data_IF_141643799853
#
_entry.id   IF_141643799853
#
_cell.length_a   1.000
_cell.length_b   1.000
_cell.length_c   1.000
_cell.angle_alpha   90.00
_cell.angle_beta   90.00
_cell.angle_gamma   90.00
#
_symmetry.space_group_name_H-M   'P 1'
#
loop_
_entity.id
_entity.type
_entity.pdbx_description
1 polymer ?
#
# COMPACT_ATOMS: atom_id res chain seq x y z
N UNK A 1 -7.09 28.81 10.34
CA UNK A 1 -6.35 27.30 11.16
C UNK A 1 -7.72 26.39 11.17
N UNK A 2 -6.87 25.52 10.88
CA UNK A 2 -7.52 23.69 11.13
C UNK A 2 -7.64 22.99 12.32
N UNK A 3 -8.53 21.73 12.63
CA UNK A 3 -7.64 21.24 13.12
C UNK A 3 -7.21 19.96 13.17
N UNK A 4 -6.20 19.76 13.67
CA UNK A 4 -5.30 18.58 13.32
C UNK A 4 -5.82 17.22 13.40
N UNK A 5 -6.20 16.52 12.35
CA UNK A 5 -6.51 14.91 12.75
C UNK A 5 -6.22 14.02 13.61
N UNK A 6 -5.08 14.48 14.03
CA UNK A 6 -4.25 13.57 14.31
C UNK A 6 -3.88 13.98 16.09
N UNK A 7 -3.81 15.22 16.48
CA UNK A 7 -3.32 15.89 17.85
C UNK A 7 -4.89 16.56 18.09
N UNK A 8 -5.63 16.66 17.17
CA UNK A 8 -6.68 17.56 17.89
C UNK A 8 -7.09 19.05 17.73
N UNK A 9 -5.40 19.38 18.23
CA UNK A 9 -5.77 20.97 18.24
C UNK A 9 -5.77 21.85 17.16
N UNK A 10 -5.94 23.12 17.24
CA UNK A 10 -6.12 24.03 16.26
C UNK A 10 -4.92 24.71 15.79
N UNK A 11 -4.38 24.23 14.65
CA UNK A 11 -2.87 24.59 14.02
C UNK A 11 -2.72 25.05 12.34
N UNK A 12 -1.79 25.34 12.04
CA UNK A 12 -2.08 25.70 10.63
C UNK A 12 -1.45 23.78 9.90
N UNK A 13 -2.31 23.27 9.10
CA UNK A 13 -2.47 22.55 8.71
C UNK A 13 -1.10 22.06 7.42
N UNK A 14 -0.51 20.87 7.38
CA UNK A 14 0.76 20.94 6.04
C UNK A 14 0.28 19.75 5.03
N UNK A 15 0.91 19.81 3.76
CA UNK A 15 0.72 18.65 2.53
C UNK A 15 0.66 17.22 3.45
N UNK A 16 0.22 16.27 3.79
CA UNK A 16 0.02 15.24 4.45
C UNK A 16 0.25 14.36 2.91
N UNK A 17 0.96 13.76 3.31
CA UNK A 17 0.72 12.48 1.81
C UNK A 17 -0.06 11.01 2.76
N UNK A 18 -1.02 10.85 2.29
CA UNK A 18 -1.84 9.74 2.54
C UNK A 18 -1.10 8.17 2.28
N UNK A 19 -0.22 8.18 1.35
CA UNK A 19 0.86 7.32 0.95
C UNK A 19 2.53 7.67 1.11
N UNK A 20 3.47 7.28 2.61
CA UNK A 20 4.65 8.15 2.12
C UNK A 20 4.79 8.62 1.07
N UNK A 21 5.64 9.48 0.45
CA UNK A 21 6.52 9.97 -0.74
C UNK A 21 7.47 8.80 -1.52
N UNK A 22 8.36 8.23 -0.48
CA UNK A 22 9.30 7.45 -0.66
C UNK A 22 9.12 6.21 -1.85
N UNK A 23 7.13 5.82 -1.60
CA UNK A 23 7.00 4.89 -2.57
C UNK A 23 6.93 5.52 -3.55
N UNK A 24 6.59 6.67 -4.20
CA UNK A 24 6.31 7.13 -5.51
C UNK A 24 7.60 7.42 -6.04
N UNK A 25 8.60 8.24 -5.31
CA UNK A 25 9.94 8.15 -5.60
C UNK A 25 10.49 6.88 -5.68
N UNK A 26 10.51 5.85 -5.16
CA UNK A 26 11.03 5.01 -5.86
C UNK A 26 10.59 3.70 -6.99
N UNK A 27 8.94 4.39 -6.94
CA UNK A 27 8.13 3.44 -8.12
C UNK A 27 8.88 4.31 -9.66
N UNK A 28 9.23 5.85 -9.51
CA UNK A 28 9.67 7.05 -10.27
C UNK A 28 10.92 5.92 -11.13
N UNK A 29 11.87 5.62 -9.21
CA UNK A 29 13.20 5.88 -10.14
C UNK A 29 13.34 4.40 -10.77
N UNK A 30 12.70 3.39 -10.49
CA UNK A 30 12.47 1.73 -10.90
C UNK A 30 11.78 1.88 -11.91
N UNK A 31 11.21 3.21 -12.18
CA UNK A 31 10.40 2.74 -13.80
C UNK A 31 11.32 3.04 -15.33
N UNK A 32 11.25 2.15 -15.85
CA UNK A 32 12.39 2.04 -17.66
C UNK A 32 11.61 3.89 -18.32
N UNK A 33 10.50 3.83 -18.11
CA UNK A 33 10.09 5.25 -18.63
C UNK A 33 10.81 6.59 -17.89
N UNK A 34 10.75 6.25 -16.51
CA UNK A 34 11.31 7.50 -15.81
C UNK A 34 9.73 8.09 -14.93
N UNK A 35 8.53 7.70 -15.80
CA UNK A 35 7.16 7.94 -15.09
C UNK A 35 6.42 7.12 -14.59
N UNK A 36 5.55 7.77 -13.90
CA UNK A 36 3.87 6.33 -13.36
C UNK A 36 2.94 6.85 -14.07
N UNK A 37 1.80 6.12 -14.11
CA UNK A 37 0.72 6.19 -14.53
C UNK A 37 -0.18 5.70 -13.89
N UNK A 38 -1.54 6.44 -13.33
CA UNK A 38 -2.80 6.37 -12.80
C UNK A 38 -3.73 4.94 -13.75
N UNK A 39 -4.23 3.89 -13.40
CA UNK A 39 -5.30 3.29 -13.75
C UNK A 39 -6.58 4.27 -14.47
N UNK A 40 -6.93 5.25 -13.90
CA UNK A 40 -7.90 6.06 -14.15
C UNK A 40 -7.47 7.00 -15.34
N UNK A 41 -6.42 7.46 -15.45
CA UNK A 41 -6.52 8.24 -16.55
C UNK A 41 -4.59 7.71 -17.36
N UNK A 42 -4.41 6.71 -18.04
CA UNK A 42 -3.15 6.04 -18.47
C UNK A 42 -2.43 6.84 -19.26
N UNK A 43 -3.25 7.97 -20.37
CA UNK A 43 -2.66 8.65 -20.52
C UNK A 43 -1.95 10.06 -20.46
N UNK A 44 -2.01 10.21 -19.13
CA UNK A 44 -1.34 11.17 -18.37
C UNK A 44 -0.31 10.45 -16.90
N UNK A 45 0.93 10.74 -17.34
CA UNK A 45 1.84 10.51 -15.89
C UNK A 45 1.58 11.24 -14.98
N UNK A 46 1.42 10.27 -13.72
CA UNK A 46 1.06 10.82 -12.10
C UNK A 46 2.42 11.48 -11.99
N UNK A 47 2.58 12.53 -11.04
CA UNK A 47 4.12 13.14 -10.44
C UNK A 47 4.18 12.61 -8.29
N UNK A 48 3.02 12.45 -8.19
CA UNK A 48 3.21 12.15 -6.81
C UNK A 48 1.85 11.56 -6.05
N UNK A 49 1.58 11.00 -5.45
CA UNK A 49 0.70 10.36 -4.21
C UNK A 49 -0.28 11.31 -3.94
N UNK A 50 -1.49 10.94 -3.56
CA UNK A 50 -2.57 12.20 -2.73
C UNK A 50 -1.91 12.98 -1.84
N UNK A 51 -1.78 13.90 -1.66
CA UNK A 51 -1.67 15.04 -0.34
C UNK A 51 -2.70 16.16 -0.46
N UNK A 52 -2.79 16.09 1.07
CA UNK A 52 -4.63 16.33 1.76
C UNK A 52 -4.07 17.40 2.96
N UNK A 53 -4.18 18.40 3.85
CA UNK A 53 -4.19 19.09 4.57
C UNK A 53 -4.78 18.40 5.93
N UNK A 54 -3.97 17.16 6.23
CA UNK A 54 -4.56 16.45 7.53
C UNK A 54 -3.88 16.89 8.81
N UNK A 55 -2.61 16.71 8.58
CA UNK A 55 -1.81 17.42 10.20
C UNK A 55 -0.73 18.49 10.51
N UNK A 56 -0.47 18.74 11.05
CA UNK A 56 0.00 20.00 11.51
C UNK A 56 1.96 19.42 12.02
N UNK A 57 2.32 20.36 11.54
CA UNK A 57 3.87 20.34 11.26
C UNK A 57 4.34 19.60 12.28
N UNK A 58 4.14 19.00 13.73
CA UNK A 58 4.58 18.25 14.66
C UNK A 58 4.01 16.92 14.41
N UNK A 59 3.30 16.87 13.72
CA UNK A 59 2.49 15.16 14.27
C UNK A 59 3.08 14.92 12.77
N UNK A 60 3.15 15.39 11.08
CA UNK A 60 4.17 15.44 10.27
C UNK A 60 5.80 15.33 10.58
N UNK A 61 6.32 15.63 11.53
CA UNK A 61 7.53 15.23 11.87
C UNK A 61 7.72 13.45 12.66
N UNK A 62 6.56 13.44 13.71
CA UNK A 62 6.53 12.25 13.97
C UNK A 62 6.36 10.83 13.11
N UNK A 63 5.20 11.15 12.32
CA UNK A 63 4.91 9.91 11.77
C UNK A 63 6.73 9.86 10.15
N UNK A 64 7.41 11.27 10.01
CA UNK A 64 8.37 11.01 9.51
C UNK A 64 9.69 10.08 9.95
N UNK A 65 9.75 10.36 11.19
CA UNK A 65 10.34 9.25 11.99
C UNK A 65 10.54 7.85 11.65
N UNK A 66 9.26 7.43 12.01
CA UNK A 66 8.96 6.51 11.13
C UNK A 66 9.11 5.64 10.09
N UNK A 67 8.43 6.78 9.30
CA UNK A 67 8.94 6.23 7.75
C UNK A 67 10.43 6.19 7.23
N UNK A 68 10.69 7.01 7.54
CA UNK A 68 12.51 7.21 7.79
C UNK A 68 13.20 5.60 8.34
N UNK A 69 12.39 4.94 9.66
CA UNK A 69 12.81 4.12 10.00
C UNK A 69 12.46 2.82 8.91
N UNK A 70 11.45 2.82 8.51
CA UNK A 70 10.99 1.96 7.71
C UNK A 70 11.37 1.79 6.26
N UNK A 71 11.84 2.92 5.59
CA UNK A 71 12.05 3.23 4.49
C UNK A 71 13.54 2.83 4.46
N UNK A 72 14.64 2.94 5.44
CA UNK A 72 16.02 2.68 5.67
C UNK A 72 16.05 0.94 6.00
N UNK A 73 14.63 0.89 7.22
CA UNK A 73 15.66 -0.86 7.27
C UNK A 73 14.53 -2.14 6.52
N UNK A 74 13.63 -1.50 5.85
CA UNK A 74 12.75 -2.76 5.25
C UNK A 74 12.86 -2.69 3.65
N UNK A 75 12.18 -1.33 3.58
CA UNK A 75 11.68 -1.19 2.56
C UNK A 75 12.61 -0.80 1.08
N UNK A 76 13.62 -0.61 1.25
CA UNK A 76 14.56 -0.44 0.35
C UNK A 76 15.58 -1.66 0.06
N UNK A 77 15.83 -1.90 1.44
CA UNK A 77 16.34 -3.66 1.18
C UNK A 77 15.27 -4.61 0.62
N UNK A 78 14.31 -4.55 0.58
CA UNK A 78 13.39 -5.39 0.30
C UNK A 78 13.40 -4.95 -1.19
N UNK A 79 12.71 -4.20 -1.64
CA UNK A 79 12.43 -3.58 -2.82
C UNK A 79 13.99 -4.02 -3.98
N UNK A 80 15.21 -3.54 -3.22
CA UNK A 80 16.18 -4.00 -4.22
C UNK A 80 16.98 -5.33 -4.12
N UNK A 81 16.11 -6.64 -3.35
CA UNK A 81 16.94 -7.73 -3.46
C UNK A 81 17.69 -7.85 -2.29
N UNK A 82 18.27 -7.22 -1.58
CA UNK A 82 19.09 -7.39 -0.76
C UNK A 82 18.79 -8.14 0.84
N UNK A 83 18.09 -8.15 0.95
CA UNK A 83 16.98 -9.08 2.37
C UNK A 83 16.10 -9.38 2.34
N UNK A 84 15.76 -10.46 3.02
CA UNK A 84 14.19 -11.09 2.56
C UNK A 84 13.60 -10.95 4.35
N UNK A 85 14.55 -10.99 5.36
CA UNK A 85 14.22 -10.83 6.46
C UNK A 85 14.73 -9.60 7.81
N UNK A 86 14.41 -9.51 8.57
CA UNK A 86 14.18 -7.99 9.22
C UNK A 86 13.33 -7.93 10.73
N UNK A 87 14.68 -7.69 11.51
CA UNK A 87 14.27 -7.15 12.92
C UNK A 87 13.39 -5.38 13.21
N UNK A 88 12.85 -5.68 13.71
CA UNK A 88 12.11 -4.45 14.04
C UNK A 88 11.80 -4.29 15.90
N UNK A 89 11.74 -3.17 15.63
CA UNK A 89 11.21 -2.78 17.03
C UNK A 89 9.85 -1.58 17.01
N UNK A 90 9.18 -0.70 17.65
CA UNK A 90 7.87 -0.58 17.93
C UNK A 90 7.57 0.27 17.32
N UNK A 91 8.10 1.38 15.68
CA UNK A 91 8.41 1.97 14.84
C UNK A 91 7.88 1.57 13.83
N UNK A 92 7.74 -0.22 13.78
CA UNK A 92 7.37 -0.83 12.40
C UNK A 92 5.76 -0.72 12.61
N UNK A 93 5.32 -0.98 14.04
CA UNK A 93 3.69 -0.58 14.18
C UNK A 93 3.22 0.56 14.15
N UNK A 94 3.80 1.23 14.03
CA UNK A 94 3.61 3.21 14.57
C UNK A 94 3.80 3.31 12.94
N UNK A 95 4.59 3.34 12.13
CA UNK A 95 4.53 3.33 10.86
C UNK A 95 3.42 2.91 9.82
N UNK A 96 2.99 1.21 9.95
CA UNK A 96 2.03 1.41 9.40
C UNK A 96 0.47 1.88 10.12
N UNK A 97 0.59 1.83 11.53
CA UNK A 97 -0.32 2.19 12.03
C UNK A 97 -0.58 4.20 11.59
N UNK A 98 0.38 4.64 11.14
CA UNK A 98 -0.04 5.74 10.72
C UNK A 98 -0.37 6.07 9.01
N UNK A 99 0.26 4.92 8.01
CA UNK A 99 -0.52 4.73 6.90
C UNK A 99 -2.06 4.74 7.23
N UNK A 100 -2.60 3.49 8.27
CA UNK A 100 -3.48 3.64 8.54
C UNK A 100 -4.89 4.46 8.71
N UNK A 101 -4.00 5.24 9.86
CA UNK A 101 -4.69 6.18 10.00
C UNK A 101 -4.79 7.74 8.94
N UNK A 102 -4.31 7.58 7.74
CA UNK A 102 -4.07 8.75 6.84
C UNK A 102 -5.00 8.03 5.76
N UNK A 103 -4.96 6.74 5.59
CA UNK A 103 -6.25 5.83 4.70
C UNK A 103 -7.59 6.12 5.25
N UNK A 104 -7.98 5.67 6.60
CA UNK A 104 -8.96 5.38 6.64
C UNK A 104 -9.62 6.91 7.11
N UNK A 105 -8.67 7.78 7.26
CA UNK A 105 -9.28 9.44 7.49
C UNK A 105 -9.69 10.13 6.21
N UNK A 106 -8.72 9.86 4.93
CA UNK A 106 -8.58 10.32 3.81
C UNK A 106 -10.49 9.38 3.52
N UNK A 107 -10.61 8.38 3.18
CA UNK A 107 -11.73 7.83 2.94
C UNK A 107 -13.29 8.13 3.73
N UNK A 108 -12.96 8.02 4.98
CA UNK A 108 -13.71 8.71 5.27
C UNK A 108 -14.50 9.93 5.30
N UNK A 109 -13.39 10.97 5.09
CA UNK A 109 -13.45 12.47 4.97
C UNK A 109 -14.03 13.00 3.57
N UNK A 110 -13.28 12.38 2.88
CA UNK A 110 -12.82 12.59 1.46
C UNK A 110 -13.91 12.17 0.48
N UNK A 111 -13.62 10.29 0.42
CA UNK A 111 -14.67 9.45 -0.54
C UNK A 111 -15.88 9.04 -0.13
N UNK A 112 -16.44 8.90 1.35
CA UNK A 112 -17.47 8.43 2.21
C UNK A 112 -17.06 7.08 1.79
N UNK A 113 -18.44 6.41 3.11
CA UNK A 113 -18.40 5.44 2.84
C UNK A 113 -19.81 4.79 3.18
N UNK A 114 -20.10 4.97 1.69
CA UNK A 114 -22.05 4.77 1.57
C UNK A 114 -21.80 3.57 1.18
N UNK A 115 -21.26 3.05 0.72
CA UNK A 115 -21.81 1.24 1.05
C UNK A 115 -21.33 0.40 2.34
N UNK A 116 -21.18 1.39 3.46
CA UNK A 116 -20.67 0.75 4.71
C UNK A 116 -22.27 0.84 5.81
N UNK A 117 -22.71 0.35 5.73
CA UNK A 117 -23.92 0.26 7.24
C UNK A 117 -23.54 0.80 8.62
N UNK A 118 -24.66 1.54 8.87
CA UNK A 118 -24.43 2.26 9.79
C UNK A 118 -23.50 2.14 11.00
N UNK A 119 -23.52 0.29 11.48
CA UNK A 119 -22.82 -0.01 12.38
C UNK A 119 -21.45 -0.01 12.21
N UNK A 120 -20.99 -0.45 10.46
CA UNK A 120 -19.65 0.06 10.38
C UNK A 120 -18.74 1.21 10.29
N UNK A 121 -19.97 1.78 10.08
CA UNK A 121 -19.26 3.35 9.91
C UNK A 121 -19.02 3.84 11.40
N UNK A 122 -20.07 3.23 12.64
CA UNK A 122 -19.16 3.51 13.79
C UNK A 122 -17.60 2.83 14.06
N UNK A 123 -17.78 1.82 13.24
CA UNK A 123 -16.16 0.73 13.81
C UNK A 123 -15.29 2.08 13.39
N UNK A 124 -15.37 2.34 12.03
CA UNK A 124 -14.50 3.00 11.28
C UNK A 124 -14.20 4.46 12.74
N UNK A 125 -15.45 5.34 12.82
CA UNK A 125 -14.91 6.35 13.91
C UNK A 125 -14.14 5.82 14.96
N UNK A 126 -14.54 4.68 15.62
CA UNK A 126 -13.93 3.95 16.83
C UNK A 126 -12.36 3.57 16.62
N UNK A 127 -12.27 3.50 15.26
CA UNK A 127 -10.88 2.54 14.61
C UNK A 127 -9.92 4.01 14.55
N UNK A 128 -10.34 5.16 14.10
CA UNK A 128 -9.78 6.14 14.13
C UNK A 128 -9.59 7.09 15.30
N UNK A 129 -9.97 6.67 15.86
CA UNK A 129 -9.68 7.21 17.45
C UNK A 129 -8.94 6.02 18.14
N UNK A 130 -8.87 5.10 18.02
CA UNK A 130 -7.83 4.03 18.66
C UNK A 130 -6.64 3.91 18.01
N UNK A 131 -6.37 4.32 16.65
CA UNK A 131 -5.21 4.48 16.11
C UNK A 131 -4.79 5.71 16.26
N UNK A 132 -5.58 7.04 16.29
CA UNK A 132 -5.26 8.51 16.97
C UNK A 132 -4.44 8.45 18.89
N UNK A 133 -4.97 7.31 19.40
CA UNK A 133 -4.62 8.01 20.77
C UNK A 133 -3.35 6.28 20.99
N UNK A 134 -3.76 5.59 20.18
CA UNK A 134 -1.93 4.54 19.94
C UNK A 134 -1.11 5.59 19.13
N UNK A 135 -1.24 6.25 18.11
CA UNK A 135 0.20 7.11 17.46
C UNK A 135 0.58 8.06 18.27
N UNK A 136 -0.39 8.48 18.55
CA UNK A 136 0.17 10.04 20.11
C UNK A 136 0.94 9.56 21.54
N UNK A 137 0.83 7.80 21.71
CA UNK A 137 1.02 6.84 22.61
C UNK A 137 0.06 7.18 23.69
N UNK A 138 -1.05 7.19 23.53
CA UNK A 138 -1.69 7.39 24.98
C UNK A 138 -2.32 5.77 25.24
N UNK A 139 -2.55 5.19 24.44
CA UNK A 139 -2.26 3.32 24.22
C UNK A 139 -0.87 2.88 23.78
N UNK A 140 -0.25 1.72 24.24
CA UNK A 140 0.55 1.04 24.61
C UNK A 140 0.54 0.37 23.21
N UNK A 141 -0.68 -0.41 23.21
CA UNK A 141 -1.62 -1.65 22.01
C UNK A 141 -1.96 -1.20 21.18
N UNK A 142 -2.18 -1.42 20.12
CA UNK A 142 -3.11 -1.03 18.54
C UNK A 142 -5.01 -1.10 19.04
N UNK A 143 -5.28 -1.90 20.11
CA UNK A 143 -5.90 -2.69 19.95
C UNK A 143 -6.49 -3.44 19.06
N UNK A 144 -7.62 -3.69 18.59
CA UNK A 144 -8.02 -4.19 17.63
C UNK A 144 -7.69 -4.15 15.91
N UNK A 145 -7.07 -2.66 15.92
CA UNK A 145 -6.36 -2.10 14.53
C UNK A 145 -5.41 -2.74 14.72
N UNK A 146 -5.01 -3.65 15.00
CA UNK A 146 -3.51 -4.39 14.98
C UNK A 146 -2.95 -4.68 13.43
N UNK A 147 -1.76 -4.11 13.23
CA UNK A 147 -1.42 -4.12 11.97
C UNK A 147 -0.68 -5.08 11.64
N UNK A 148 -1.28 -5.60 10.00
CA UNK A 148 -0.55 -6.81 9.30
C UNK A 148 0.34 -6.18 7.96
N UNK A 149 1.47 -7.09 7.99
CA UNK A 149 2.49 -6.91 6.91
C UNK A 149 2.53 -8.37 6.16
N UNK A 150 2.62 -8.17 4.84
CA UNK A 150 2.72 -8.88 3.98
C UNK A 150 4.55 -8.81 3.48
N UNK A 151 5.17 -9.42 3.00
CA UNK A 151 6.30 -9.08 1.90
C UNK A 151 6.02 -9.93 0.79
N UNK A 152 5.34 -9.27 -0.51
CA UNK A 152 5.23 -10.20 -1.32
C UNK A 152 5.98 -10.29 -2.72
N UNK A 153 5.94 -11.84 -3.09
CA UNK A 153 7.56 -11.63 -4.45
C UNK A 153 6.91 -12.26 -5.59
N UNK A 154 7.23 -12.57 -6.69
CA UNK A 154 6.66 -13.17 -7.62
C UNK A 154 6.34 -14.37 -7.70
N UNK A 155 5.41 -14.63 -8.67
CA UNK A 155 4.89 -15.88 -8.23
C UNK A 155 5.54 -17.19 -8.83
N UNK A 156 5.27 -18.36 -8.47
CA UNK A 156 6.17 -18.79 -9.14
C UNK A 156 5.27 -19.73 -10.40
N UNK A 157 5.82 -20.34 -11.38
CA UNK A 157 4.92 -20.67 -12.89
C UNK A 157 3.96 -21.43 -12.24
N UNK A 158 3.68 -22.54 -11.90
CA UNK A 158 2.51 -22.67 -11.75
C UNK A 158 1.38 -22.06 -10.92
N UNK A 159 1.71 -21.08 -10.14
CA UNK A 159 0.41 -20.07 -9.67
C UNK A 159 0.46 -18.86 -10.71
N UNK A 160 1.49 -18.56 -11.13
CA UNK A 160 1.04 -17.28 -12.61
C UNK A 160 0.11 -17.97 -13.28
N UNK A 161 0.18 -18.87 -13.70
CA UNK A 161 -0.50 -19.85 -14.42
C UNK A 161 -2.05 -19.97 -14.56
N UNK A 162 -2.60 -19.78 -12.98
CA UNK A 162 -3.56 -19.89 -12.15
C UNK A 162 -4.19 -18.24 -12.36
N UNK A 163 -3.55 -17.59 -12.30
CA UNK A 163 -3.61 -15.99 -11.92
C UNK A 163 -3.79 -15.09 -13.22
N UNK A 164 -4.67 -14.19 -13.04
CA UNK A 164 -5.22 -12.96 -14.14
C UNK A 164 -3.60 -12.89 -14.93
N UNK A 165 -3.68 -12.74 -16.14
CA UNK A 165 -2.36 -12.10 -16.79
C UNK A 165 -1.65 -10.75 -16.19
N UNK A 166 -0.56 -11.13 -16.06
CA UNK A 166 0.27 -10.08 -15.69
C UNK A 166 -0.02 -9.32 -13.99
N UNK A 167 -0.46 -10.48 -13.22
CA UNK A 167 -0.33 -10.17 -11.67
C UNK A 167 1.06 -10.26 -11.59
N UNK A 168 2.35 -10.79 -11.92
CA UNK A 168 3.18 -10.58 -11.38
C UNK A 168 3.91 -9.02 -11.41
N UNK A 169 3.27 -8.10 -12.41
CA UNK A 169 3.45 -6.63 -12.81
C UNK A 169 2.76 -6.05 -11.60
N UNK A 170 1.27 -6.78 -11.18
CA UNK A 170 0.46 -6.24 -10.19
C UNK A 170 1.16 -5.89 -8.83
N UNK A 171 1.76 -7.35 -8.63
CA UNK A 171 2.42 -8.00 -7.57
C UNK A 171 3.67 -7.16 -7.03
N UNK A 172 4.26 -6.54 -8.31
CA UNK A 172 5.79 -5.81 -8.17
C UNK A 172 5.43 -4.27 -8.08
N UNK A 173 4.38 -3.63 -8.72
CA UNK A 173 3.94 -2.22 -8.99
C UNK A 173 3.45 -2.12 -8.87
N UNK A 174 1.75 -2.45 -8.28
CA UNK A 174 0.98 -1.65 -8.12
C UNK A 174 0.86 -1.31 -6.87
N UNK A 175 0.13 -0.06 -6.75
CA UNK A 175 -0.05 1.08 -5.78
C UNK A 175 -1.39 1.31 -5.97
N UNK A 176 -2.38 0.65 -4.77
CA UNK A 176 -3.70 1.17 -4.41
C UNK A 176 -4.10 1.34 -2.82
N UNK A 177 -4.55 1.84 -2.26
CA UNK A 177 -5.32 1.41 -0.88
C UNK A 177 -7.01 1.72 -1.25
N UNK A 178 -7.50 1.42 -0.20
CA UNK A 178 -8.87 1.33 0.19
C UNK A 178 -9.75 1.22 1.42
N UNK A 179 -10.70 1.50 1.96
CA UNK A 179 -11.51 0.62 3.06
C UNK A 179 -12.18 -0.63 2.42
N UNK A 180 -12.16 -1.69 2.74
CA UNK A 180 -13.26 -2.66 2.28
C UNK A 180 -14.05 -3.03 3.86
N UNK A 181 -15.41 -3.96 3.21
CA UNK A 181 -16.12 -4.57 4.46
C UNK A 181 -16.55 -5.28 3.13
N UNK A 182 -17.00 -6.45 4.04
CA UNK A 182 -18.06 -7.85 3.74
C UNK A 182 -19.58 -7.58 4.56
N UNK A 183 -20.26 -8.45 4.91
CA UNK A 183 -21.27 -8.44 5.57
C UNK A 183 -20.96 -8.02 7.01
N UNK A 184 -19.71 -9.07 7.26
CA UNK A 184 -19.40 -9.16 9.01
C UNK A 184 -18.05 -8.46 8.74
N UNK A 185 -16.82 -8.46 8.21
CA UNK A 185 -15.59 -7.83 8.49
C UNK A 185 -15.31 -6.34 8.10
N UNK A 186 -14.52 -5.30 8.48
CA UNK A 186 -14.12 -4.21 7.77
C UNK A 186 -12.62 -4.16 8.11
N UNK A 187 -11.71 -3.47 7.15
CA UNK A 187 -10.34 -3.66 7.17
C UNK A 187 -9.92 -2.49 6.27
N UNK A 188 -8.79 -2.01 6.76
CA UNK A 188 -7.99 -0.68 5.69
C UNK A 188 -7.48 -1.37 5.10
N UNK A 189 -7.15 -1.99 3.83
CA UNK A 189 -6.21 -2.42 2.44
C UNK A 189 -5.42 -1.45 1.89
N UNK A 190 -3.74 -1.57 2.06
CA UNK A 190 -3.27 -0.88 0.93
C UNK A 190 -1.89 -1.68 0.70
N UNK A 191 -2.33 -1.69 -0.84
CA UNK A 191 -1.34 -2.37 -1.57
C UNK A 191 -0.12 -1.47 -1.93
N UNK A 192 1.28 -1.85 -1.84
CA UNK A 192 2.08 -0.55 -2.37
C UNK A 192 3.71 -1.45 -3.02
N UNK A 193 3.91 -1.35 -4.48
CA UNK A 193 4.78 -2.50 -4.63
C UNK A 193 4.80 -3.99 -4.21
N UNK A 194 6.07 -4.45 -3.51
CA UNK A 194 6.16 -5.36 -3.03
C UNK A 194 5.44 -5.60 -1.60
N UNK A 195 4.65 -4.83 -1.24
CA UNK A 195 3.82 -4.88 0.05
C UNK A 195 2.27 -4.99 -0.28
N UNK A 196 2.10 -5.42 0.68
CA UNK A 196 0.90 -5.77 1.27
C UNK A 196 0.20 -5.34 2.91
N UNK A 197 -0.20 -4.14 3.06
CA UNK A 197 -0.41 -3.69 4.45
C UNK A 197 -2.30 -3.77 4.89
N UNK A 198 -2.50 -4.76 5.52
CA UNK A 198 -4.14 -4.88 6.16
C UNK A 198 -3.94 -4.27 7.56
N UNK A 199 -5.18 -3.37 7.73
CA UNK A 199 -5.56 -3.01 9.32
C UNK A 199 -7.00 -3.68 9.57
N UNK A 200 -7.02 -3.74 10.38
CA UNK A 200 -8.71 -4.92 11.05
C UNK A 200 -9.18 -3.41 11.45
N UNK A 201 -10.61 -2.76 10.92
CA UNK A 201 -11.24 -2.37 11.54
C UNK A 201 -12.55 -2.58 12.42
N UNK A 202 -13.32 -4.03 11.92
CA UNK A 202 -14.10 -4.70 12.21
C UNK A 202 -13.84 -6.23 12.13
N UNK A 203 -13.44 -7.07 13.03
CA UNK A 203 -13.78 -8.55 12.17
C UNK A 203 -14.77 -9.31 13.10
N UNK A 204 -15.46 -10.13 12.21
CA UNK A 204 -16.30 -10.63 13.01
C UNK A 204 -15.65 -12.37 13.84
N UNK A 205 -14.67 -12.95 13.15
CA UNK A 205 -13.76 -13.41 13.31
C UNK A 205 -12.43 -13.21 13.02
N UNK A 206 -11.53 -13.66 13.58
CA UNK A 206 -10.23 -13.58 14.04
C UNK A 206 -9.59 -14.90 12.74
N UNK A 207 -10.27 -15.21 11.88
CA UNK A 207 -9.13 -16.62 11.44
C UNK A 207 -8.67 -16.16 10.52
N UNK A 208 -7.54 -16.57 9.57
CA UNK A 208 -7.01 -15.92 8.76
C UNK A 208 -6.38 -14.28 8.69
N UNK A 209 -6.48 -13.79 10.22
CA UNK A 209 -5.89 -12.84 10.22
C UNK A 209 -4.65 -13.03 11.43
N UNK A 210 -4.00 -13.77 11.50
CA UNK A 210 -3.10 -13.92 12.36
C UNK A 210 -1.77 -14.33 11.93
N UNK A 211 -1.65 -14.72 10.68
CA UNK A 211 -0.31 -15.16 9.90
C UNK A 211 0.81 -14.17 9.88
N UNK A 212 0.44 -13.02 9.28
CA UNK A 212 1.16 -11.85 8.99
C UNK A 212 0.98 -10.70 9.90
N UNK A 213 0.50 -11.00 11.90
CA UNK A 213 0.40 -9.74 12.65
C UNK A 213 1.90 -9.47 12.79
N UNK A 214 1.65 -8.42 12.86
CA UNK A 214 2.86 -7.00 13.33
C UNK A 214 2.74 -7.59 15.00
N UNK A 215 3.43 -7.37 15.85
CA UNK A 215 3.62 -7.21 17.32
C UNK A 215 4.28 -5.73 17.44
N UNK A 216 3.90 -5.17 18.53
CA UNK A 216 3.47 -3.64 18.41
C UNK A 216 4.98 -3.36 19.10
N UNK A 217 5.54 -4.14 19.65
CA UNK A 217 7.33 -3.72 20.60
C UNK A 217 8.31 -3.98 19.42
N UNK A 218 8.38 -5.36 19.02
CA UNK A 218 9.17 -5.82 18.25
C UNK A 218 9.11 -7.22 17.76
N UNK A 219 10.10 -7.64 16.45
CA UNK A 219 9.31 -8.68 15.91
C UNK A 219 10.68 -9.14 14.45
N UNK A 220 10.56 -10.05 13.95
CA UNK A 220 11.29 -10.15 12.89
C UNK A 220 9.90 -10.46 11.64
N UNK A 221 9.96 -9.64 10.54
CA UNK A 221 9.39 -9.51 9.29
C UNK A 221 10.29 -10.11 8.55
N UNK A 222 9.74 -11.28 7.90
CA UNK A 222 10.09 -12.18 6.80
C UNK A 222 9.28 -12.34 5.38
N UNK A 223 10.29 -12.56 4.87
CA UNK A 223 9.08 -13.50 3.47
C UNK A 223 8.73 -14.61 3.83
N UNK A 224 7.37 -15.00 3.26
CA UNK A 224 7.35 -16.56 3.66
C UNK A 224 5.82 -16.47 3.21
N UNK A 225 5.03 -17.83 2.82
CA UNK A 225 3.90 -17.94 3.18
C UNK A 225 2.54 -17.54 3.63
N UNK A 226 1.15 -16.93 3.64
CA UNK A 226 0.59 -16.78 4.42
C UNK A 226 -0.33 -17.19 4.00
N UNK A 227 -1.52 -17.82 5.15
CA UNK A 227 -2.72 -17.81 4.74
C UNK A 227 -3.26 -16.60 4.66
N UNK A 228 -4.52 -15.87 3.88
CA UNK A 228 -5.26 -14.96 3.95
C UNK A 228 -6.67 -15.51 3.60
N UNK A 229 -7.74 -14.59 4.02
CA UNK A 229 -8.77 -14.98 3.66
C UNK A 229 -9.09 -14.89 2.14
N UNK A 230 -9.89 -15.59 1.36
CA UNK A 230 -10.66 -15.05 -0.19
C UNK A 230 -10.39 -14.15 -0.33
N UNK A 231 -11.32 -13.45 0.25
CA UNK A 231 -11.65 -11.88 -0.18
C UNK A 231 -10.51 -10.78 -0.64
N UNK A 232 -9.34 -11.25 0.70
CA UNK A 232 -8.34 -10.33 -0.07
C UNK A 232 -7.37 -10.54 -0.97
N UNK A 233 -6.97 -12.15 -1.28
CA UNK A 233 -6.87 -12.55 -2.59
C UNK A 233 -8.08 -12.06 -3.97
N UNK A 234 -9.07 -12.32 -3.95
CA UNK A 234 -10.01 -11.57 -4.94
C UNK A 234 -9.71 -10.08 -5.24
N UNK A 235 -9.72 -9.83 -3.82
CA UNK A 235 -9.77 -8.04 -3.91
C UNK A 235 -7.61 -7.93 -4.78
N UNK A 236 -6.68 -8.38 -4.82
CA UNK A 236 -5.54 -8.31 -5.55
C UNK A 236 -5.83 -8.85 -6.93
N UNK A 237 -6.41 -9.88 -7.04
CA UNK A 237 -6.89 -10.22 -8.84
C UNK A 237 -7.68 -9.18 -9.05
N UNK A 238 -8.94 -8.24 -8.32
CA UNK A 238 -9.52 -7.37 -8.90
C UNK A 238 -8.77 -6.27 -9.43
N UNK A 239 -7.60 -5.75 -8.95
CA UNK A 239 -6.72 -4.71 -9.00
C UNK A 239 -5.96 -5.23 -10.33
N UNK A 240 -5.56 -6.10 -10.03
CA UNK A 240 -5.01 -6.52 -11.22
C UNK A 240 -6.20 -6.69 -12.97
N UNK A 241 -6.99 -7.43 -12.55
CA UNK A 241 -8.11 -6.99 -13.15
C UNK A 241 -7.90 -5.08 -13.86
N UNK A 242 -8.42 -4.51 -12.84
CA UNK A 242 -8.18 -2.91 -13.73
C UNK A 242 -6.85 -2.30 -13.92
N UNK A 243 -5.77 -3.31 -13.75
CA UNK A 243 -4.59 -2.62 -14.24
C UNK A 243 -4.50 -3.35 -15.77
N UNK A 244 -5.05 -4.50 -16.00
CA UNK A 244 -5.37 -5.05 -17.62
C UNK A 244 -6.62 -4.17 -18.40
N UNK A 245 -7.59 -4.00 -17.77
CA UNK A 245 -8.70 -3.45 -18.61
C UNK A 245 -8.23 -1.61 -19.19
N UNK A 246 -6.88 -1.49 -18.38
CA UNK A 246 -6.63 0.07 -18.60
C UNK A 246 -5.41 0.31 -19.32
N UNK A 247 -4.90 -0.79 -19.93
CA UNK A 247 -3.62 -0.90 -21.08
C UNK A 247 -4.31 -0.49 -22.01
N UNK A 248 -5.45 -1.18 -22.58
CA UNK A 248 -6.06 -0.77 -24.09
C UNK A 248 -6.64 0.63 -24.15
N UNK A 249 -6.66 0.87 -23.04
CA UNK A 249 -6.92 2.92 -22.55
C UNK A 249 -5.89 3.71 -23.51
N UNK A 250 -5.12 2.92 -23.50
CA UNK A 250 -3.54 3.91 -23.75
C UNK A 250 -3.88 4.71 -25.20
N UNK A 251 -3.72 5.79 -25.65
CA UNK A 251 -3.67 6.14 -27.05
C UNK A 251 -2.74 5.46 -27.73
N UNK A 252 -2.32 5.38 -29.20
CA UNK A 252 -1.39 5.34 -30.13
C UNK A 252 -0.33 6.21 -29.73
N UNK A 253 -1.02 7.72 -29.76
CA UNK A 253 0.20 8.45 -29.29
C UNK A 253 1.12 8.31 -28.07
N UNK A 254 0.67 8.22 -26.96
CA UNK A 254 1.06 7.60 -25.46
C UNK A 254 1.81 6.14 -25.62
N UNK A 255 1.52 5.55 -26.57
CA UNK A 255 1.54 4.40 -26.81
C UNK A 255 2.98 4.16 -27.32
N UNK A 256 3.31 5.19 -28.58
CA UNK A 256 4.73 5.47 -29.30
C UNK A 256 5.93 6.25 -28.28
N UNK A 257 4.96 7.24 -27.70
CA UNK A 257 6.17 7.79 -26.83
C UNK A 257 6.45 7.09 -25.47
N UNK A 258 5.99 5.75 -24.95
CA UNK A 258 5.89 4.90 -24.12
C UNK A 258 7.59 4.02 -24.90
N UNK A 259 7.09 3.92 -26.15
CA UNK A 259 8.57 2.75 -26.43
C UNK A 259 9.49 3.22 -26.83
N UNK A 260 9.34 4.57 -27.36
CA UNK A 260 10.51 5.21 -27.99
C UNK A 260 11.30 5.32 -26.57
N UNK A 261 10.54 5.86 -25.29
CA UNK A 261 11.50 5.93 -24.34
C UNK A 261 11.91 4.45 -23.49
N UNK A 262 10.97 3.13 -23.72
CA UNK A 262 11.52 2.11 -23.43
C UNK A 262 12.89 1.57 -23.63
N UNK A 263 12.58 1.76 -25.50
CA UNK A 263 13.80 1.67 -26.64
C UNK A 263 14.74 2.27 -25.89
N UNK A 264 15.02 3.77 -25.86
CA UNK A 264 16.26 4.39 -25.50
C UNK A 264 16.35 3.96 -23.36
N UNK A 265 16.41 3.55 -23.12
CA UNK A 265 16.64 2.09 -22.27
C UNK A 265 16.44 1.00 -21.71
N UNK A 266 16.64 0.30 -22.72
CA UNK A 266 16.94 -1.28 -22.61
C UNK A 266 17.20 -1.52 -21.36
N UNK A 267 18.21 -0.86 -21.15
CA UNK A 267 19.30 -2.02 -19.82
C UNK A 267 18.56 -1.69 -18.99
N UNK A 268 18.05 -0.46 -18.59
CA UNK A 268 17.05 0.11 -17.50
C UNK A 268 16.12 -0.54 -17.02
N UNK A 269 14.66 -0.95 -19.01
CA UNK A 269 14.33 -2.20 -18.31
C UNK A 269 14.27 -3.71 -18.40
N UNK A 270 15.53 -4.15 -18.90
CA UNK A 270 16.50 -5.57 -18.10
C UNK A 270 16.29 -5.30 -16.60
N UNK A 271 16.99 -4.38 -16.00
CA UNK A 271 17.24 -4.68 -14.52
C UNK A 271 16.50 -3.73 -13.71
N UNK A 272 14.45 -3.21 -14.08
CA UNK A 272 13.50 -2.87 -13.92
C UNK A 272 12.77 -3.91 -13.05
N UNK A 273 11.95 -3.72 -12.26
CA UNK A 273 11.06 -4.65 -11.45
C UNK A 273 9.77 -4.78 -12.58
N UNK A 274 9.52 -4.15 -13.52
CA UNK A 274 8.84 -3.90 -14.63
C UNK A 274 9.49 -5.50 -15.59
N UNK A 275 10.73 -5.41 -16.44
CA UNK A 275 11.15 -6.20 -16.98
C UNK A 275 11.41 -7.55 -16.52
N UNK A 276 11.46 -7.91 -15.06
CA UNK A 276 11.63 -9.05 -14.40
C UNK A 276 10.30 -9.74 -14.63
N UNK A 277 9.62 -8.96 -14.31
CA UNK A 277 8.05 -9.14 -13.86
C UNK A 277 7.06 -9.44 -15.45
N UNK A 278 7.57 -9.06 -16.74
CA UNK A 278 7.15 -9.28 -17.80
C UNK A 278 8.00 -10.34 -18.06
N UNK A 279 9.11 -10.92 -17.84
CA UNK A 279 10.03 -11.88 -18.39
C UNK A 279 9.51 -12.88 -17.91
N UNK A 280 8.76 -13.33 -16.71
CA UNK A 280 8.47 -14.21 -15.74
C UNK A 280 7.20 -14.40 -16.11
N UNK A 281 6.28 -13.49 -16.51
CA UNK A 281 5.18 -13.84 -17.43
C UNK A 281 5.21 -14.50 -18.83
N UNK A 282 6.30 -13.72 -19.59
CA UNK A 282 6.31 -14.98 -20.64
C UNK A 282 7.16 -16.13 -20.73
N UNK A 283 7.49 -16.26 -19.76
CA UNK A 283 8.36 -17.85 -19.44
C UNK A 283 7.22 -18.58 -18.87
N UNK A 284 6.55 -17.91 -18.25
CA UNK A 284 5.22 -18.96 -17.47
C UNK A 284 4.11 -19.16 -18.52
N UNK A 285 4.40 -18.88 -19.75
CA UNK A 285 3.44 -18.97 -20.86
C UNK A 285 3.90 -20.02 -21.92
N UNK A 286 5.33 -20.24 -22.06
CA UNK A 286 5.60 -21.21 -22.97
C UNK A 286 5.70 -22.75 -22.45
#
# INVERSE_FOLDING_TARGET
MERCRLCQKERTLVESHVLPKFIFRHQKATSPTGFVRSTDNPNRPIQDGIKLPLLCSECEERFSKWETAFSKNVFYPYENGERREFAYEAWLSKYLGSVAFRVLVHIYEDCGLDYFSDSMRQHAVRSIESLRRYLLGQTEHPGDNRQLLLLLDGLDMKSIQKSPDNFNMYLARAIEFDVMTTDADSFIYVKYLKFLQLCPIYLSVNKGWHTARIHHKRGTLKLKDHEVPDYILNRMRSGCNTLNTSKPRISDRQADIIDKRVHSNLDKLLDSPVGKASLAEYLAKK
#
